data_IF_843537533411
#
_entry.id   IF_843537533411
#
_cell.length_a   1.000
_cell.length_b   1.000
_cell.length_c   1.000
_cell.angle_alpha   90.00
_cell.angle_beta   90.00
_cell.angle_gamma   90.00
#
_symmetry.space_group_name_H-M   'P 1'
#
loop_
_entity.id
_entity.type
_entity.pdbx_description
1 polymer ?
#
# COMPACT_ATOMS: atom_id res chain seq x y z
N UNK A 1 22.34 -28.22 -6.29
CA UNK A 1 22.26 -27.09 -6.40
C UNK A 1 21.88 -26.11 -5.55
N UNK A 2 22.69 -25.51 -4.74
CA UNK A 2 22.06 -24.33 -3.63
C UNK A 2 20.81 -23.79 -4.16
N UNK A 3 19.81 -24.20 -3.60
CA UNK A 3 18.93 -22.86 -3.66
C UNK A 3 19.11 -21.71 -2.45
N UNK A 4 19.40 -20.84 -2.96
CA UNK A 4 19.81 -20.07 -1.94
C UNK A 4 18.37 -19.37 -1.86
N UNK A 5 18.21 -19.65 -0.04
CA UNK A 5 16.13 -19.42 0.43
C UNK A 5 16.54 -17.69 0.10
N UNK A 6 16.12 -17.11 -0.37
CA UNK A 6 15.91 -15.31 -0.61
C UNK A 6 15.11 -14.98 0.60
N UNK A 7 15.50 -14.17 1.34
CA UNK A 7 14.60 -13.46 2.70
C UNK A 7 13.70 -12.89 1.81
N UNK A 8 12.48 -12.98 2.56
CA UNK A 8 11.17 -12.35 2.11
C UNK A 8 10.89 -10.98 1.61
N UNK A 9 11.93 -9.86 2.15
CA UNK A 9 12.15 -8.98 1.49
C UNK A 9 12.75 -9.03 0.29
N UNK A 10 13.49 -9.87 -0.11
CA UNK A 10 14.10 -9.95 -1.30
C UNK A 10 12.80 -10.56 -2.54
N UNK A 11 12.44 -11.28 -2.06
CA UNK A 11 11.27 -12.27 -3.05
C UNK A 11 10.63 -11.51 -3.07
N UNK A 12 9.92 -10.15 -1.86
CA UNK A 12 8.87 -8.68 -1.75
C UNK A 12 9.13 -7.56 -3.11
N UNK A 13 10.37 -7.41 -2.92
CA UNK A 13 11.38 -6.43 -3.57
C UNK A 13 11.52 -6.79 -5.38
N UNK A 14 11.55 -8.07 -5.41
CA UNK A 14 11.52 -8.40 -6.80
C UNK A 14 10.27 -8.78 -7.57
N UNK A 15 9.13 -9.41 -6.83
CA UNK A 15 8.12 -9.29 -7.22
C UNK A 15 7.81 -8.25 -7.65
N UNK A 16 7.68 -7.22 -6.37
CA UNK A 16 7.25 -5.60 -6.50
C UNK A 16 7.43 -5.07 -8.18
N UNK A 17 8.67 -5.09 -8.35
CA UNK A 17 9.45 -4.76 -9.58
C UNK A 17 8.91 -5.74 -10.89
N UNK A 18 8.71 -6.47 -10.79
CA UNK A 18 8.18 -7.32 -11.46
C UNK A 18 6.40 -7.23 -12.34
N UNK A 19 5.83 -6.88 -11.14
CA UNK A 19 4.51 -6.81 -10.73
C UNK A 19 3.69 -5.24 -11.66
N UNK A 20 4.78 -4.10 -10.96
CA UNK A 20 4.75 -2.68 -11.18
C UNK A 20 4.47 -2.81 -12.98
N UNK A 21 6.04 -3.37 -13.18
CA UNK A 21 5.95 -3.03 -14.68
C UNK A 21 5.10 -4.30 -15.15
N UNK A 22 4.56 -5.35 -15.09
CA UNK A 22 3.35 -6.02 -15.58
C UNK A 22 2.07 -4.80 -15.71
N UNK A 23 1.61 -4.53 -14.98
CA UNK A 23 0.24 -3.59 -14.45
C UNK A 23 0.51 -2.44 -15.19
N UNK A 24 2.01 -1.93 -15.38
CA UNK A 24 1.95 -0.87 -16.50
C UNK A 24 2.14 -1.09 -18.08
N UNK A 25 2.65 -2.16 -18.32
CA UNK A 25 2.77 -2.85 -19.58
C UNK A 25 2.43 -4.32 -19.46
N UNK A 26 1.26 -4.59 -19.71
CA UNK A 26 0.68 -6.27 -19.77
C UNK A 26 1.81 -6.77 -21.15
N UNK A 27 2.94 -7.73 -20.68
CA UNK A 27 3.45 -8.62 -21.58
C UNK A 27 3.20 -10.27 -21.18
N UNK A 28 2.92 -10.96 -22.17
CA UNK A 28 2.74 -12.58 -21.43
C UNK A 28 3.97 -13.58 -21.04
N UNK A 29 5.11 -12.65 -21.60
CA UNK A 29 6.89 -13.04 -21.67
C UNK A 29 6.71 -12.24 -20.00
N UNK A 30 6.68 -11.24 -19.50
CA UNK A 30 6.29 -10.68 -18.28
C UNK A 30 5.83 -11.37 -16.64
N UNK A 31 4.60 -12.22 -17.43
CA UNK A 31 2.97 -12.44 -16.65
C UNK A 31 4.05 -13.58 -16.36
N UNK A 32 4.96 -14.46 -17.21
CA UNK A 32 5.38 -16.04 -16.28
C UNK A 32 6.02 -15.82 -15.14
N UNK A 33 7.17 -14.58 -15.37
CA UNK A 33 8.43 -14.08 -14.74
C UNK A 33 7.50 -13.79 -12.92
N UNK A 34 6.65 -13.06 -13.67
CA UNK A 34 5.91 -12.12 -12.24
C UNK A 34 5.41 -13.83 -11.35
N UNK A 35 4.66 -14.85 -12.33
CA UNK A 35 3.77 -15.95 -11.37
C UNK A 35 4.67 -16.76 -10.85
N UNK A 36 5.74 -16.45 -11.46
CA UNK A 36 7.42 -17.64 -10.82
C UNK A 36 7.77 -16.97 -9.37
N UNK A 37 8.12 -15.66 -9.53
CA UNK A 37 8.24 -14.85 -8.45
C UNK A 37 7.31 -14.68 -7.47
N UNK A 38 5.94 -14.50 -7.82
CA UNK A 38 4.93 -14.64 -6.69
C UNK A 38 4.43 -16.05 -6.08
N UNK A 39 4.58 -16.87 -6.75
CA UNK A 39 4.95 -17.97 -6.16
C UNK A 39 5.91 -18.27 -5.35
N UNK A 40 6.76 -18.06 -5.26
CA UNK A 40 8.54 -18.13 -4.14
C UNK A 40 8.33 -17.07 -3.06
N UNK A 41 7.31 -15.96 -3.34
CA UNK A 41 6.83 -14.87 -2.50
C UNK A 41 6.10 -15.80 -1.22
N UNK A 42 4.90 -16.72 -1.98
CA UNK A 42 3.72 -17.33 -1.22
C UNK A 42 4.52 -18.48 -0.87
N UNK A 43 5.44 -19.00 -1.06
CA UNK A 43 6.10 -20.21 -0.52
C UNK A 43 6.60 -20.04 0.71
N UNK A 44 7.16 -18.74 1.11
CA UNK A 44 7.51 -18.29 2.92
C UNK A 44 6.60 -18.33 3.68
N UNK A 45 5.66 -18.58 3.29
CA UNK A 45 3.67 -18.05 3.91
C UNK A 45 2.68 -19.95 4.53
N UNK A 46 3.83 -20.90 3.56
CA UNK A 46 2.91 -21.95 4.03
C UNK A 46 2.77 -22.84 5.05
N UNK A 47 3.27 -22.34 6.24
CA UNK A 47 3.09 -22.98 7.82
C UNK A 47 1.68 -22.29 8.67
N UNK A 48 1.10 -20.95 8.45
CA UNK A 48 0.94 -20.68 9.74
C UNK A 48 -0.05 -19.61 8.72
N UNK A 49 -0.41 -19.29 7.82
CA UNK A 49 -0.92 -17.82 7.30
C UNK A 49 -1.82 -18.36 6.00
N UNK A 50 -2.89 -17.35 6.02
CA UNK A 50 -3.93 -18.01 4.91
C UNK A 50 -3.30 -16.94 3.99
N UNK A 51 -2.52 -17.53 2.94
CA UNK A 51 -1.96 -16.90 1.73
C UNK A 51 -3.17 -16.53 0.90
N UNK A 52 -4.29 -16.66 0.98
CA UNK A 52 -6.12 -16.46 0.18
C UNK A 52 -5.77 -14.80 -0.13
N UNK A 53 -5.33 -14.20 1.25
CA UNK A 53 -5.63 -12.63 1.49
C UNK A 53 -4.46 -12.52 0.47
N UNK A 54 -3.04 -12.59 0.21
CA UNK A 54 -1.85 -12.39 -0.66
C UNK A 54 -2.35 -13.23 -1.91
N UNK A 55 -2.89 -13.96 -2.46
CA UNK A 55 -3.10 -14.20 -3.93
C UNK A 55 -4.54 -13.25 -4.12
N UNK A 56 -5.00 -12.80 -3.56
CA UNK A 56 -5.84 -11.53 -3.96
C UNK A 56 -5.34 -10.08 -3.73
N UNK A 57 -4.75 -9.39 -2.61
CA UNK A 57 -4.14 -8.33 -2.12
C UNK A 57 -3.15 -7.73 -3.01
N UNK A 58 -2.16 -8.92 -3.19
CA UNK A 58 -0.63 -8.56 -4.08
C UNK A 58 -0.48 -8.27 -5.64
N UNK A 59 -1.77 -8.95 -6.53
CA UNK A 59 -1.96 -8.65 -8.17
C UNK A 59 -2.86 -7.77 -8.04
N UNK A 60 -3.88 -7.29 -7.28
CA UNK A 60 -4.26 -6.02 -7.25
C UNK A 60 -4.05 -5.03 -7.97
N UNK A 61 -4.44 -4.16 -9.28
CA UNK A 61 -3.94 -2.63 -9.84
C UNK A 61 -3.90 -1.86 -8.79
N UNK A 62 -4.65 -1.62 -7.68
CA UNK A 62 -4.88 -0.68 -6.82
C UNK A 62 -4.17 -0.98 -5.48
N UNK A 63 -3.40 -2.06 -5.06
CA UNK A 63 -2.72 -2.58 -4.19
C UNK A 63 -1.49 -1.41 -4.26
N UNK A 64 -1.18 -0.79 -3.22
CA UNK A 64 0.23 -0.17 -2.93
C UNK A 64 1.42 -0.51 -2.81
N UNK A 65 1.79 -1.27 -3.75
CA UNK A 65 3.16 -2.67 -3.58
C UNK A 65 4.28 -1.50 -3.71
N UNK A 66 4.36 -0.21 -4.15
CA UNK A 66 5.12 0.80 -4.30
C UNK A 66 5.76 1.33 -2.56
N UNK A 67 4.89 1.57 -1.91
CA UNK A 67 4.80 2.21 -0.90
C UNK A 67 5.19 1.19 0.06
N UNK A 68 4.87 0.49 -0.06
CA UNK A 68 5.10 -0.95 1.13
C UNK A 68 6.64 -1.40 0.73
N UNK A 69 7.01 -1.81 -0.55
CA UNK A 69 8.66 -1.60 -0.82
C UNK A 69 9.48 -0.30 0.09
N UNK A 70 9.05 0.74 -0.62
CA UNK A 70 9.84 1.79 -0.09
C UNK A 70 9.74 2.41 1.50
N UNK A 71 8.99 1.64 2.67
CA UNK A 71 8.17 2.06 3.86
C UNK A 71 8.59 0.35 4.47
N UNK A 72 7.99 -0.70 4.85
CA UNK A 72 7.45 -1.82 5.21
C UNK A 72 8.76 -2.06 5.00
N UNK A 73 9.14 -2.57 3.94
CA UNK A 73 10.52 -3.42 3.44
C UNK A 73 12.04 -2.61 2.42
N UNK A 74 11.66 -1.45 3.46
CA UNK A 74 12.78 -0.57 3.17
C UNK A 74 13.89 -0.42 4.65
N UNK A 75 15.05 -0.21 4.68
CA UNK A 75 15.74 -0.53 5.32
C UNK A 75 15.37 0.73 6.12
N UNK A 76 15.47 0.99 7.63
CA UNK A 76 15.29 2.48 8.52
C UNK A 76 16.82 3.09 8.65
N UNK A 77 16.61 4.04 7.79
CA UNK A 77 18.11 4.78 8.16
C UNK A 77 17.89 5.83 9.07
N UNK A 78 18.03 6.31 10.34
CA UNK A 78 17.90 7.39 11.04
C UNK A 78 19.47 8.15 12.29
N UNK A 79 19.02 8.66 12.22
CA UNK A 79 20.03 9.74 13.19
C UNK A 79 20.70 8.64 14.29
N UNK A 80 20.25 7.66 14.83
CA UNK A 80 20.92 7.32 15.66
C UNK A 80 20.79 5.66 15.38
N UNK A 81 20.08 5.06 14.62
CA UNK A 81 19.82 3.38 14.76
C UNK A 81 19.49 2.98 13.22
N UNK A 82 20.11 1.81 12.51
CA UNK A 82 20.00 1.30 11.34
C UNK A 82 19.17 0.08 11.45
N UNK A 83 17.82 0.23 10.80
CA UNK A 83 17.22 -1.68 11.01
C UNK A 83 17.52 -1.91 9.53
N UNK A 84 18.07 -3.15 9.10
CA UNK A 84 18.37 -3.91 7.84
C UNK A 84 17.07 -5.00 8.13
N UNK A 85 15.87 -4.59 7.18
CA UNK A 85 15.13 -5.68 7.23
C UNK A 85 15.22 -6.85 5.98
N UNK A 86 16.72 -7.21 6.08
CA UNK A 86 16.72 -8.82 5.68
C UNK A 86 17.65 -9.10 6.55
N UNK A 87 17.21 -8.53 7.71
CA UNK A 87 17.64 -9.49 9.16
C UNK A 87 16.55 -11.02 9.24
N UNK A 88 16.69 -11.89 9.44
CA UNK A 88 16.08 -13.52 9.68
C UNK A 88 15.10 -13.15 11.15
N UNK A 89 15.33 -12.80 11.98
CA UNK A 89 14.79 -12.60 13.15
C UNK A 89 13.89 -11.59 12.68
N UNK A 90 13.28 -10.64 11.71
CA UNK A 90 12.24 -9.44 11.35
C UNK A 90 11.31 -10.46 10.22
N UNK A 91 12.13 -11.67 9.55
CA UNK A 91 11.24 -12.07 8.90
C UNK A 91 9.54 -12.32 9.12
N UNK A 92 9.62 -13.06 10.10
CA UNK A 92 8.19 -12.85 10.98
C UNK A 92 7.28 -12.14 11.08
N UNK A 93 7.86 -11.19 11.38
CA UNK A 93 7.11 -9.73 11.47
C UNK A 93 6.77 -9.07 9.86
N UNK A 94 7.52 -9.21 9.31
CA UNK A 94 7.58 -8.82 7.79
C UNK A 94 6.55 -9.34 7.18
N UNK A 95 6.79 -10.58 7.35
CA UNK A 95 5.76 -11.77 6.67
C UNK A 95 4.13 -11.33 7.22
N UNK A 96 3.99 -11.21 8.83
CA UNK A 96 2.71 -10.93 9.26
C UNK A 96 2.21 -9.74 8.76
N UNK A 97 3.04 -8.18 8.91
CA UNK A 97 2.83 -6.80 8.33
C UNK A 97 2.12 -7.05 7.14
N UNK A 98 2.78 -7.89 6.28
CA UNK A 98 2.43 -7.82 4.89
C UNK A 98 1.29 -8.49 4.50
N UNK A 99 0.65 -9.22 5.23
CA UNK A 99 -0.66 -10.29 5.33
C UNK A 99 -1.48 -9.01 6.07
N UNK A 100 -1.47 -8.56 7.11
CA UNK A 100 -2.22 -8.00 8.14
C UNK A 100 -2.67 -6.81 6.85
N UNK A 101 -1.98 -5.79 6.06
CA UNK A 101 -1.58 -4.75 5.42
C UNK A 101 -2.96 -5.57 4.05
N UNK A 102 -2.57 -6.35 3.49
CA UNK A 102 -3.09 -7.38 2.56
C UNK A 102 -4.53 -7.46 3.03
N UNK A 103 -5.15 -7.84 4.17
CA UNK A 103 -5.91 -8.03 4.71
C UNK A 103 -7.03 -6.49 5.27
N UNK A 104 -6.26 -5.95 5.33
CA UNK A 104 -6.63 -3.84 5.62
C UNK A 104 -6.90 -3.83 3.87
N UNK A 105 -6.33 -3.81 3.00
CA UNK A 105 -6.48 -3.43 1.75
C UNK A 105 -8.06 -4.01 1.30
N UNK A 106 -8.05 -5.43 1.39
CA UNK A 106 -9.26 -6.37 1.01
C UNK A 106 -10.33 -5.60 1.15
N UNK A 107 -10.40 -5.43 2.91
CA UNK A 107 -11.59 -5.13 3.10
C UNK A 107 -11.97 -3.72 3.09
N UNK A 108 -10.88 -3.15 3.16
CA UNK A 108 -11.01 -1.52 2.38
C UNK A 108 -11.76 -1.20 1.32
N UNK A 109 -11.56 -2.19 0.24
CA UNK A 109 -11.73 -2.55 -1.33
C UNK A 109 -12.75 -2.51 -1.07
N UNK A 110 -13.42 -3.56 -0.65
CA UNK A 110 -14.74 -4.34 -0.40
C UNK A 110 -15.84 -3.34 0.50
N UNK A 111 -15.23 -2.36 1.20
CA UNK A 111 -16.27 -1.74 1.80
C UNK A 111 -16.75 -0.31 1.03
N UNK A 112 -15.75 -0.10 -0.10
CA UNK A 112 -15.78 1.01 -1.31
C UNK A 112 -16.61 0.53 -2.07
N UNK A 113 -16.79 -0.60 -2.59
CA UNK A 113 -17.62 -1.13 -3.59
C UNK A 113 -19.51 -1.64 -2.90
N UNK A 114 -19.38 -2.32 -1.73
CA UNK A 114 -20.52 -2.17 -1.02
C UNK A 114 -21.22 -1.19 -0.20
N UNK A 115 -20.37 -0.52 0.14
CA UNK A 115 -21.02 0.69 1.02
C UNK A 115 -21.30 2.43 0.79
N UNK A 116 -20.47 2.44 -0.65
CA UNK A 116 -20.19 3.56 -1.01
C UNK A 116 -20.52 3.55 -2.56
N UNK A 117 -20.40 4.78 -3.29
CA UNK A 117 -20.11 4.82 -4.63
C UNK A 117 -18.92 4.99 -5.32
N UNK A 118 -18.25 3.88 -5.70
CA UNK A 118 -16.95 4.11 -6.25
C UNK A 118 -16.40 5.27 -7.08
N UNK A 119 -17.67 6.10 -7.88
CA UNK A 119 -17.74 7.30 -8.76
C UNK A 119 -17.46 8.40 -8.03
N UNK A 120 -17.81 8.44 -6.59
CA UNK A 120 -17.93 9.39 -5.92
C UNK A 120 -16.90 9.74 -4.70
N UNK A 121 -16.56 8.29 -3.86
CA UNK A 121 -15.72 8.18 -2.76
C UNK A 121 -14.52 8.65 -2.99
N UNK A 122 -13.97 8.41 -4.27
CA UNK A 122 -12.73 9.58 -4.47
C UNK A 122 -12.72 10.07 -5.81
N UNK A 123 -11.38 10.67 -6.04
CA UNK A 123 -11.27 11.31 -7.65
C UNK A 123 -11.06 10.27 -8.66
N UNK A 124 -11.19 8.99 -8.10
CA UNK A 124 -10.39 7.82 -8.98
C UNK A 124 -11.39 6.47 -9.63
N UNK A 125 -12.31 6.70 -10.21
CA UNK A 125 -13.19 5.23 -10.53
C UNK A 125 -11.78 4.09 -9.94
N UNK A 126 -12.49 3.39 -8.72
CA UNK A 126 -12.14 1.98 -8.28
C UNK A 126 -12.57 0.84 -8.71
N UNK A 127 -13.11 0.96 -10.25
CA UNK A 127 -13.33 -0.17 -10.94
C UNK A 127 -12.48 -1.29 -11.32
N UNK A 128 -11.25 -1.39 -10.95
CA UNK A 128 -10.27 -2.24 -12.15
C UNK A 128 -9.99 -2.21 -12.88
N UNK A 129 -10.47 -1.00 -13.69
CA UNK A 129 -10.11 -0.38 -15.42
C UNK A 129 -9.36 0.62 -15.49
N UNK A 130 -7.87 0.79 -16.10
CA UNK A 130 -7.41 1.60 -16.47
C UNK A 130 -7.57 2.39 -17.12
N UNK A 131 -7.61 4.00 -16.54
CA UNK A 131 -8.43 4.80 -17.02
C UNK A 131 -7.17 6.18 -17.58
N UNK A 132 -7.30 7.36 -18.16
CA UNK A 132 -6.02 8.23 -18.22
C UNK A 132 -6.62 9.36 -17.37
N UNK A 133 -5.31 9.77 -16.37
CA UNK A 133 -5.87 10.63 -14.99
C UNK A 133 -5.92 11.98 -16.00
N UNK A 134 -6.66 12.89 -15.28
CA UNK A 134 -6.68 13.91 -15.54
C UNK A 134 -5.52 14.62 -15.65
N UNK A 135 -4.61 15.43 -16.47
CA UNK A 135 -3.23 15.94 -16.56
C UNK A 135 -3.51 17.57 -15.49
N UNK A 136 -2.36 17.43 -14.29
CA UNK A 136 -2.19 18.89 -13.71
C UNK A 136 -3.46 18.81 -12.56
N UNK A 137 -3.65 17.32 -11.98
CA UNK A 137 -4.08 17.45 -10.76
C UNK A 137 -3.02 17.06 -9.76
N UNK A 138 -3.23 17.09 -8.91
CA UNK A 138 -2.37 16.76 -7.16
C UNK A 138 -2.11 14.92 -6.98
N UNK A 139 -1.83 14.43 -8.39
CA UNK A 139 -2.12 12.90 -8.27
C UNK A 139 -0.40 12.25 -7.92
N UNK A 140 0.74 13.34 -8.15
CA UNK A 140 2.11 13.20 -8.09
C UNK A 140 2.50 13.80 -6.54
N UNK A 141 2.02 14.27 -5.83
CA UNK A 141 1.75 14.74 -4.19
C UNK A 141 1.38 13.87 -3.52
N UNK A 142 0.03 13.38 -4.04
CA UNK A 142 -0.37 12.25 -3.08
C UNK A 142 0.11 10.75 -2.72
N UNK A 143 -0.05 10.40 -1.27
CA UNK A 143 0.67 9.64 -0.80
C UNK A 143 1.62 9.94 0.47
N UNK A 144 1.46 11.03 0.11
CA UNK A 144 2.86 11.78 1.15
C UNK A 144 2.81 11.90 2.56
N UNK A 145 1.09 12.75 2.49
CA UNK A 145 0.26 13.44 3.69
C UNK A 145 -0.04 12.35 4.57
N UNK A 146 -0.16 10.66 3.22
CA UNK A 146 -0.66 9.19 4.07
C UNK A 146 0.57 8.67 5.03
N UNK A 147 1.92 8.89 5.24
CA UNK A 147 2.87 8.51 5.67
C UNK A 147 2.49 9.17 7.01
N UNK A 148 1.58 8.84 7.59
CA UNK A 148 1.22 9.59 9.31
C UNK A 148 0.13 7.98 10.03
N UNK A 149 1.01 7.82 11.23
CA UNK A 149 0.35 6.54 12.15
C UNK A 149 -1.08 6.89 11.94
N UNK A 150 -1.76 7.77 11.94
CA UNK A 150 -3.30 7.84 12.19
C UNK A 150 -3.64 9.55 11.72
N UNK A 151 -4.91 9.80 12.07
CA UNK A 151 -5.19 10.93 12.67
C UNK A 151 -7.00 10.72 12.93
N UNK A 152 -7.15 11.92 14.04
CA UNK A 152 -8.34 12.19 14.48
C UNK A 152 -9.82 11.42 13.43
N UNK A 153 -10.78 10.39 13.50
CA UNK A 153 -11.14 9.85 12.50
C UNK A 153 -12.56 10.20 12.40
N UNK A 154 -12.85 11.47 12.05
CA UNK A 154 -14.02 12.45 12.62
C UNK A 154 -14.06 12.17 10.67
N UNK A 155 -15.69 12.07 10.70
CA UNK A 155 -16.47 12.09 8.68
C UNK A 155 -16.82 13.09 8.86
N UNK A 156 -16.60 13.74 7.65
CA UNK A 156 -17.75 14.92 7.02
C UNK A 156 -18.78 14.27 7.28
N UNK A 157 -19.95 15.84 7.57
CA UNK A 157 -21.19 15.98 7.92
C UNK A 157 -21.91 15.02 6.40
N UNK A 158 -22.81 14.21 7.04
CA UNK A 158 -23.96 13.12 6.53
C UNK A 158 -22.73 12.10 5.47
N UNK A 159 -21.58 11.59 5.88
CA UNK A 159 -21.22 10.95 6.00
C UNK A 159 -20.81 9.72 7.16
N UNK A 160 -21.25 8.13 7.05
CA UNK A 160 -20.95 7.32 8.29
C UNK A 160 -19.93 6.50 8.15
N UNK A 161 -18.81 6.33 8.43
CA UNK A 161 -18.05 5.26 8.40
C UNK A 161 -18.77 4.12 8.97
N UNK A 162 -18.21 2.58 8.09
CA UNK A 162 -17.97 1.53 9.40
C UNK A 162 -17.16 1.20 10.06
N UNK A 163 -17.82 0.71 11.74
CA UNK A 163 -17.25 1.62 12.88
C UNK A 163 -15.73 0.80 12.86
N UNK A 164 -15.27 -0.60 11.99
CA UNK A 164 -13.79 -0.65 11.66
C UNK A 164 -12.81 0.43 11.06
N UNK A 165 -13.45 1.31 10.20
CA UNK A 165 -12.58 2.40 9.12
C UNK A 165 -12.29 3.20 10.70
N UNK A 166 -12.69 3.18 12.05
CA UNK A 166 -12.28 4.11 12.88
C UNK A 166 -10.61 4.09 13.99
N UNK A 167 -10.70 2.70 13.56
CA UNK A 167 -9.35 2.22 14.36
C UNK A 167 -8.13 1.92 12.88
N UNK A 168 -8.45 1.75 11.84
CA UNK A 168 -7.55 2.20 10.56
C UNK A 168 -7.02 3.61 10.22
N UNK A 169 -8.13 4.20 10.86
CA UNK A 169 -7.97 5.58 10.62
C UNK A 169 -6.82 6.19 11.57
N UNK A 170 -7.36 6.00 12.90
CA UNK A 170 -6.73 6.36 14.31
C UNK A 170 -5.44 6.09 14.51
N UNK A 171 -4.66 4.62 13.51
CA UNK A 171 -3.48 4.35 13.64
C UNK A 171 -3.89 3.12 14.52
N UNK A 172 -4.88 2.54 15.19
CA UNK A 172 -4.90 1.96 16.42
C UNK A 172 -5.41 0.17 16.10
N UNK A 173 -5.74 -0.16 14.62
CA UNK A 173 -5.62 -1.17 13.72
C UNK A 173 -4.61 -2.00 13.58
N UNK A 174 -3.52 -1.68 13.17
CA UNK A 174 -2.40 -1.97 12.50
C UNK A 174 -1.03 -1.80 13.23
N UNK A 175 -0.46 -3.08 13.75
CA UNK A 175 0.75 -3.04 14.43
C UNK A 175 2.08 -2.04 14.13
N UNK A 176 1.91 -1.82 12.76
CA UNK A 176 2.82 -0.85 12.61
C UNK A 176 2.38 -0.26 11.67
N UNK A 177 1.67 0.69 11.74
CA UNK A 177 0.79 1.27 10.61
C UNK A 177 1.69 2.82 10.27
N UNK A 178 2.84 2.58 9.39
CA UNK A 178 3.64 3.48 8.81
C UNK A 178 2.96 4.09 7.37
N UNK A 179 1.88 3.88 6.95
CA UNK A 179 1.09 4.24 6.12
C UNK A 179 -0.25 4.35 6.21
N UNK A 180 -1.25 5.19 5.78
CA UNK A 180 -2.86 5.30 5.80
C UNK A 180 -3.06 3.83 4.89
N UNK A 181 -3.88 3.11 5.79
CA UNK A 181 -4.74 2.20 4.77
C UNK A 181 -5.36 2.36 3.62
N UNK A 182 -5.53 3.57 3.83
CA UNK A 182 -6.58 4.20 2.25
C UNK A 182 -5.85 4.55 1.42
N UNK A 183 -4.14 4.47 1.31
CA UNK A 183 -3.19 4.59 0.37
C UNK A 183 -3.47 3.57 -0.94
N UNK A 184 -4.11 3.98 -1.91
CA UNK A 184 -4.36 3.15 -2.71
C UNK A 184 -2.91 4.07 -4.18
N UNK A 185 -2.60 2.78 -4.82
CA UNK A 185 -1.95 3.02 -6.25
C UNK A 185 -2.43 2.83 -7.37
N UNK A 186 -2.12 3.59 -8.38
CA UNK A 186 -2.60 3.21 -9.27
C UNK A 186 -1.60 2.38 -10.57
N UNK A 187 -2.11 1.27 -11.02
CA UNK A 187 -1.82 0.13 -11.83
C UNK A 187 -0.15 0.15 -12.43
N UNK A 188 0.73 0.28 -10.84
CA UNK A 188 1.72 0.05 -10.95
C UNK A 188 2.79 1.07 -11.43
N UNK A 189 1.97 2.31 -11.11
CA UNK A 189 2.43 3.38 -11.35
C UNK A 189 2.59 4.07 -10.21
N UNK A 190 3.99 5.22 -10.44
CA UNK A 190 4.40 5.96 -8.49
C UNK A 190 3.54 6.78 -8.54
N UNK A 191 2.32 6.97 -8.65
CA UNK A 191 0.69 7.44 -8.63
C UNK A 191 0.31 6.65 -7.68
N UNK A 192 -0.44 7.87 -6.56
CA UNK A 192 -0.78 7.41 -5.41
C UNK A 192 -2.12 8.46 -5.11
N UNK A 193 -3.08 7.98 -4.22
CA UNK A 193 -4.26 8.08 -4.10
C UNK A 193 -4.60 7.87 -2.89
N UNK A 194 -5.68 8.72 -2.41
CA UNK A 194 -6.69 8.09 -0.95
C UNK A 194 -7.98 7.57 -1.60
N UNK A 195 -8.28 6.37 -1.27
CA UNK A 195 -9.43 5.68 -1.58
C UNK A 195 -10.54 5.96 -1.47
N UNK A 196 -10.46 7.05 -0.57
CA UNK A 196 -11.57 7.70 -0.10
C UNK A 196 -11.16 9.68 0.02
N UNK A 197 -10.94 9.99 -0.93
CA UNK A 197 -10.78 11.22 -0.74
C UNK A 197 -11.24 12.56 -0.67
N UNK A 198 -12.87 12.11 -1.47
CA UNK A 198 -14.05 12.96 -1.33
C UNK A 198 -14.66 12.88 0.14
N UNK A 199 -14.32 11.54 1.15
CA UNK A 199 -14.90 11.46 2.15
C UNK A 199 -14.39 11.44 2.98
N UNK A 200 -12.67 12.09 3.11
CA UNK A 200 -11.99 11.93 4.31
C UNK A 200 -11.59 12.43 5.25
N UNK A 201 -11.45 12.07 6.50
CA UNK A 201 -11.76 12.46 7.61
C UNK A 201 -11.55 13.97 7.85
N UNK A 202 -11.96 14.95 8.42
CA UNK A 202 -11.65 15.99 8.57
C UNK A 202 -10.67 16.65 9.10
N UNK A 203 -10.01 15.90 9.82
CA UNK A 203 -8.12 16.20 9.69
C UNK A 203 -7.69 15.89 9.01
N UNK A 204 -7.88 15.66 7.73
CA UNK A 204 -7.52 15.23 6.51
C UNK A 204 -7.54 16.23 5.23
N UNK A 205 -8.35 17.17 5.66
CA UNK A 205 -8.80 18.26 5.05
C UNK A 205 -7.66 19.27 4.95
N UNK A 206 -7.26 19.36 6.42
CA UNK A 206 -6.23 20.49 6.54
C UNK A 206 -4.93 20.20 6.05
N UNK A 207 -4.75 18.78 5.62
CA UNK A 207 -3.60 18.90 4.40
C UNK A 207 -3.63 19.13 2.98
N UNK A 208 -2.78 20.35 2.75
CA UNK A 208 -2.86 20.60 1.48
C UNK A 208 -1.38 20.75 0.79
N UNK A 209 -1.74 21.35 -0.41
CA UNK A 209 -0.74 21.48 -1.44
C UNK A 209 1.07 21.28 -1.21
N UNK A 210 0.67 22.56 -0.42
CA UNK A 210 1.97 22.67 0.39
C UNK A 210 2.97 21.58 1.58
N UNK A 211 1.68 21.37 2.15
CA UNK A 211 2.49 20.64 3.24
C UNK A 211 2.63 19.09 2.66
N UNK A 212 2.31 18.92 1.71
CA UNK A 212 2.21 17.48 0.53
C UNK A 212 4.02 18.10 -0.33
N UNK A 213 3.86 19.19 -0.27
CA UNK A 213 5.28 19.24 -1.46
C UNK A 213 6.14 19.44 -0.32
N UNK A 214 6.56 20.15 0.70
CA UNK A 214 7.30 20.07 1.95
C UNK A 214 7.87 18.46 2.28
N UNK A 215 6.55 17.58 2.70
CA UNK A 215 7.27 16.65 2.93
C UNK A 215 7.79 15.44 2.28
N UNK A 216 7.76 16.25 0.79
CA UNK A 216 8.64 15.27 -0.38
C UNK A 216 9.76 15.54 -0.55
N UNK A 217 10.27 17.21 -0.02
CA UNK A 217 11.65 17.85 0.49
C UNK A 217 12.14 16.87 1.71
N UNK A 218 11.10 16.75 2.27
CA UNK A 218 11.64 16.24 3.99
C UNK A 218 12.19 13.81 3.82
N UNK A 219 11.72 13.32 2.47
CA UNK A 219 12.06 12.10 2.39
C UNK A 219 13.34 11.31 2.92
N UNK A 220 13.76 11.59 4.16
CA UNK A 220 15.02 11.38 4.97
C UNK A 220 15.06 10.36 5.64
N UNK A 221 13.89 9.47 5.78
CA UNK A 221 13.65 8.05 6.90
C UNK A 221 13.56 6.77 6.47
N UNK A 222 13.85 6.72 4.80
CA UNK A 222 13.59 5.60 4.67
C UNK A 222 14.96 5.49 3.48
N UNK A 223 16.12 4.53 3.39
CA UNK A 223 17.35 4.44 2.39
C UNK A 223 16.84 3.65 1.08
N UNK A 224 17.42 4.03 0.37
CA UNK A 224 17.47 2.92 -1.09
C UNK A 224 18.15 1.67 -0.87
#
# INVERSE_FOLDING_TARGET
MNCQEHHITELFKQYVGLQQTLLIRPDTAQQHAVNCCFKRLLDRFHRETDVSILLQALPDPYFPLGMLEQTIFADVVGMRFFINKKRYDLEPILGQELVEWAGAFLRIRQDIQTLFDPNTVTCIPVDGTRHHLPSGQWCGLCGVCCQIGGVPPDPPANVVYPDHWLGFLAGETLENQQLCPFLFQYFGEPLYFCAIHNIKPLSCLVFDQKDCRRRLEDRGLHGS
#
